data_IF_184988141869
#
_entry.id   IF_184988141869
#
_cell.length_a   1.000
_cell.length_b   1.000
_cell.length_c   1.000
_cell.angle_alpha   90.00
_cell.angle_beta   90.00
_cell.angle_gamma   90.00
#
_symmetry.space_group_name_H-M   'P 1'
#
loop_
_entity.id
_entity.type
_entity.pdbx_description
1 polymer ?
#
# COMPACT_ATOMS: atom_id res chain seq x y z
N UNK A 1 2.62 -13.24 10.01
CA UNK A 1 1.47 -14.18 10.82
C UNK A 1 1.12 -14.46 9.91
N UNK A 2 0.87 -16.12 9.89
CA UNK A 2 -0.41 -17.25 9.57
C UNK A 2 -1.23 -17.58 10.11
N UNK A 3 -2.36 -17.65 10.05
CA UNK A 3 -3.48 -18.06 11.47
C UNK A 3 -4.69 -18.49 9.92
N UNK A 4 -4.82 -20.03 9.77
CA UNK A 4 -6.16 -20.71 9.22
C UNK A 4 -6.74 -21.17 10.40
N UNK A 5 -7.98 -20.31 10.56
CA UNK A 5 -9.41 -21.10 11.74
C UNK A 5 -10.10 -21.52 10.98
N UNK A 6 -11.54 -21.48 11.47
CA UNK A 6 -12.57 -21.71 10.88
C UNK A 6 -12.90 -21.54 9.07
N UNK A 7 -12.53 -22.28 8.76
CA UNK A 7 -12.17 -21.94 7.23
C UNK A 7 -12.03 -20.37 7.02
N UNK A 8 -11.61 -20.21 7.81
CA UNK A 8 -10.62 -18.65 6.95
C UNK A 8 -9.16 -18.36 7.06
N UNK A 9 -8.14 -18.42 6.34
CA UNK A 9 -7.13 -18.02 6.47
C UNK A 9 -6.45 -16.46 6.08
N UNK A 10 -5.65 -15.95 7.21
CA UNK A 10 -5.08 -14.84 7.10
C UNK A 10 -3.49 -14.94 7.23
N UNK A 11 -3.22 -13.83 6.72
CA UNK A 11 -1.86 -13.38 6.17
C UNK A 11 -1.35 -11.85 6.43
N UNK A 12 -0.92 -11.35 7.52
CA UNK A 12 -0.27 -10.50 8.28
C UNK A 12 1.12 -10.31 7.69
N UNK A 13 1.29 -9.47 6.92
CA UNK A 13 2.81 -9.01 5.73
C UNK A 13 2.94 -7.38 7.02
N UNK A 14 4.08 -6.91 8.17
CA UNK A 14 4.58 -6.23 8.59
C UNK A 14 5.68 -5.64 7.56
N UNK A 15 6.10 -4.56 7.80
CA UNK A 15 7.45 -3.21 7.64
C UNK A 15 7.49 -3.68 5.76
N UNK A 16 6.34 -3.78 5.03
CA UNK A 16 6.16 -3.68 3.95
C UNK A 16 6.90 -2.37 3.19
N UNK A 17 7.10 -2.63 2.24
CA UNK A 17 8.13 -2.10 1.50
C UNK A 17 7.58 -1.73 -0.08
N UNK A 18 8.01 -0.79 -0.95
CA UNK A 18 7.81 -0.81 -2.37
C UNK A 18 7.92 -2.16 -2.99
N UNK A 19 8.82 -2.81 -2.71
CA UNK A 19 9.38 -4.08 -3.48
C UNK A 19 8.49 -5.90 -3.13
N UNK A 20 7.74 -5.15 -1.75
CA UNK A 20 6.83 -6.29 -1.82
C UNK A 20 5.18 -6.35 -2.75
N UNK A 21 4.67 -5.29 -3.35
CA UNK A 21 3.99 -4.94 -4.24
C UNK A 21 3.84 -5.99 -5.19
N UNK A 22 2.95 -6.80 -5.08
CA UNK A 22 2.39 -8.15 -6.18
C UNK A 22 1.29 -8.55 -5.81
N UNK A 23 0.80 -9.62 -6.86
CA UNK A 23 -0.21 -10.35 -6.52
C UNK A 23 -0.15 -11.26 -5.63
N UNK A 24 -0.87 -11.52 -4.39
CA UNK A 24 -0.70 -12.50 -3.60
C UNK A 24 -2.25 -13.22 -3.40
N UNK A 25 -1.72 -14.89 -3.55
CA UNK A 25 -2.73 -16.02 -3.23
C UNK A 25 -2.66 -16.97 -2.29
N UNK A 26 -3.55 -17.26 -2.13
CA UNK A 26 -3.55 -18.22 -0.87
C UNK A 26 -3.40 -19.74 -1.61
N UNK A 27 -2.65 -20.68 -1.20
CA UNK A 27 -2.37 -22.20 -1.98
C UNK A 27 -3.08 -23.48 -0.69
N UNK A 28 -3.97 -23.75 -1.15
CA UNK A 28 -3.96 -24.88 -0.35
C UNK A 28 -4.15 -26.12 -0.86
N UNK A 29 -3.28 -27.06 -0.11
CA UNK A 29 -3.17 -28.31 -0.54
C UNK A 29 -3.50 -29.65 0.31
N UNK A 30 -4.52 -30.28 -0.57
CA UNK A 30 -5.54 -31.12 0.14
C UNK A 30 -4.80 -32.17 0.47
N UNK A 31 -5.20 -33.56 1.16
CA UNK A 31 -5.10 -34.88 1.14
C UNK A 31 -5.23 -35.57 -0.02
N UNK A 32 -5.41 -35.10 -1.07
CA UNK A 32 -5.66 -35.78 -2.50
C UNK A 32 -4.73 -35.84 -3.04
N UNK A 33 -3.40 -36.57 -4.10
CA UNK A 33 -2.46 -37.05 -4.68
C UNK A 33 -1.81 -35.97 -5.26
N UNK A 34 -3.26 -35.18 -6.11
CA UNK A 34 -2.43 -34.02 -6.70
C UNK A 34 -3.77 -32.79 -6.36
N UNK A 35 -4.45 -33.10 -5.30
CA UNK A 35 -5.35 -31.80 -4.90
C UNK A 35 -4.86 -30.35 -4.56
N UNK A 36 -4.55 -29.65 -5.01
CA UNK A 36 -4.27 -28.28 -4.70
C UNK A 36 -5.25 -27.13 -5.42
N UNK A 37 -5.80 -26.27 -4.78
CA UNK A 37 -6.57 -24.90 -5.01
C UNK A 37 -5.55 -23.84 -4.14
N UNK A 38 -5.84 -23.06 -5.65
CA UNK A 38 -5.35 -21.23 -5.77
C UNK A 38 -6.58 -20.45 -6.05
N UNK A 39 -6.28 -19.30 -5.30
CA UNK A 39 -6.86 -18.51 -5.18
C UNK A 39 -7.05 -17.74 -6.65
N UNK A 40 -8.20 -17.22 -7.40
CA UNK A 40 -8.25 -16.66 -8.69
C UNK A 40 -9.45 -16.12 -8.70
N UNK A 41 -9.22 -14.60 -9.00
CA UNK A 41 -7.56 -14.08 -8.82
C UNK A 41 -7.12 -13.85 -7.59
N UNK A 42 -5.91 -13.32 -7.40
CA UNK A 42 -5.26 -12.91 -6.41
C UNK A 42 -5.90 -11.49 -5.49
N UNK A 43 -4.74 -11.12 -4.68
CA UNK A 43 -5.42 -10.36 -3.86
C UNK A 43 -4.25 -8.98 -4.28
N UNK A 44 -4.00 -8.28 -4.90
CA UNK A 44 -3.14 -7.09 -4.96
C UNK A 44 -2.49 -6.08 -4.14
N UNK A 45 -1.18 -6.37 -3.88
CA UNK A 45 -1.01 -5.51 -2.76
C UNK A 45 -0.12 -4.30 -3.65
N UNK A 46 -0.37 -3.03 -3.27
CA UNK A 46 0.46 -1.49 -3.92
C UNK A 46 1.12 -1.21 -2.75
N UNK A 47 1.94 -0.79 -2.19
CA UNK A 47 2.07 -0.01 -1.54
C UNK A 47 3.16 0.97 -2.02
N UNK A 48 2.73 2.30 -2.28
CA UNK A 48 3.02 3.75 -2.37
C UNK A 48 3.74 4.36 -1.75
N UNK A 49 4.84 4.90 -2.08
CA UNK A 49 5.33 5.94 -1.08
C UNK A 49 4.98 7.25 -1.40
N UNK A 50 4.90 8.08 -0.35
CA UNK A 50 4.73 9.54 -0.56
C UNK A 50 6.02 10.37 -0.96
N UNK A 51 5.48 10.79 -2.24
CA UNK A 51 6.49 11.36 -3.05
C UNK A 51 5.87 13.06 -3.15
N UNK A 52 6.45 14.18 -2.45
CA UNK A 52 5.95 15.06 -2.85
C UNK A 52 7.09 15.82 -3.52
N UNK A 53 6.67 16.71 -4.49
CA UNK A 53 7.12 17.31 -5.65
C UNK A 53 6.35 19.06 -5.28
N UNK A 54 7.79 20.19 -5.35
CA UNK A 54 7.18 21.34 -4.98
C UNK A 54 8.14 22.24 -6.33
N UNK A 55 7.21 22.83 -6.65
CA UNK A 55 7.20 23.64 -8.03
C UNK A 55 7.71 25.03 -7.35
N UNK A 56 8.10 26.03 -7.79
CA UNK A 56 8.23 27.78 -7.58
C UNK A 56 8.61 28.16 -8.22
N UNK A 57 8.28 29.51 -8.63
CA UNK A 57 8.09 30.70 -9.75
C UNK A 57 8.41 32.15 -8.87
N UNK A 58 8.34 33.53 -9.00
CA UNK A 58 8.56 34.14 -8.34
C UNK A 58 7.32 34.73 -7.54
N UNK A 59 6.02 34.11 -7.75
CA UNK A 59 4.52 34.56 -7.48
C UNK A 59 3.89 33.45 -6.90
N UNK A 60 3.82 32.32 -7.02
CA UNK A 60 3.79 31.24 -6.17
C UNK A 60 4.61 29.66 -5.76
N UNK A 61 4.20 29.02 -4.66
CA UNK A 61 4.58 27.89 -4.13
C UNK A 61 3.61 26.60 -5.08
N UNK A 62 3.58 25.37 -5.69
CA UNK A 62 2.90 24.68 -5.84
C UNK A 62 3.59 23.56 -5.18
N UNK A 63 2.71 22.76 -4.31
CA UNK A 63 3.09 21.04 -3.69
C UNK A 63 1.76 20.24 -4.17
N UNK A 64 2.61 19.05 -5.20
CA UNK A 64 1.98 18.44 -5.31
C UNK A 64 2.21 16.99 -4.88
N UNK A 65 1.51 16.04 -4.66
CA UNK A 65 1.79 14.56 -4.53
C UNK A 65 0.88 13.48 -5.27
N UNK A 66 1.80 12.88 -6.48
CA UNK A 66 1.36 11.88 -6.82
C UNK A 66 0.54 10.95 -6.14
N UNK A 67 0.83 10.20 -4.99
CA UNK A 67 0.05 9.59 -3.92
C UNK A 67 -1.28 9.76 -4.09
N UNK A 68 -2.03 9.01 -4.41
CA UNK A 68 -3.28 8.58 -3.97
C UNK A 68 -3.62 8.41 -2.18
N UNK A 69 -3.31 9.44 -1.49
CA UNK A 69 -3.04 9.58 -0.45
C UNK A 69 -5.12 8.71 0.66
N UNK A 70 -4.95 8.41 1.47
CA UNK A 70 -6.32 7.86 2.10
C UNK A 70 -6.95 9.40 2.56
N UNK A 71 -8.22 9.95 2.77
CA UNK A 71 -8.91 10.95 2.95
C UNK A 71 -8.99 10.51 4.64
N UNK A 72 -8.96 11.76 5.25
CA UNK A 72 -8.34 13.41 5.26
C UNK A 72 -6.96 13.11 4.72
N UNK A 73 -6.62 13.76 3.67
CA UNK A 73 -5.10 14.87 3.46
C UNK A 73 -4.95 15.96 3.62
N UNK A 74 -3.87 16.74 4.53
CA UNK A 74 -4.05 17.97 4.97
C UNK A 74 -2.89 18.85 4.45
N UNK A 75 -2.56 19.86 4.29
CA UNK A 75 -1.54 20.60 3.51
C UNK A 75 -1.18 21.56 4.30
N UNK A 76 0.23 21.79 4.91
CA UNK A 76 0.35 23.28 6.11
C UNK A 76 1.97 23.51 4.79
N UNK A 77 1.53 25.11 5.29
CA UNK A 77 2.59 26.21 4.25
C UNK A 77 3.21 26.73 5.36
N UNK A 78 4.72 26.78 5.17
CA UNK A 78 5.42 27.77 6.08
C UNK A 78 5.81 29.22 5.28
N UNK A 79 6.25 29.97 5.84
CA UNK A 79 7.24 31.05 5.38
C UNK A 79 8.07 31.34 6.39
N UNK A 80 9.60 30.98 6.13
CA UNK A 80 10.26 31.28 7.42
C UNK A 80 9.98 31.01 8.57
N UNK A 81 9.78 29.78 8.89
CA UNK A 81 9.18 28.82 10.00
C UNK A 81 8.12 29.28 10.54
N UNK A 82 7.74 30.30 10.53
CA UNK A 82 6.22 30.70 10.64
C UNK A 82 4.87 30.00 9.96
N UNK A 83 3.78 29.42 10.21
CA UNK A 83 2.62 28.76 9.91
C UNK A 83 1.90 29.80 9.17
N UNK A 84 1.60 29.98 7.73
CA UNK A 84 0.74 30.71 7.20
C UNK A 84 -0.41 30.07 6.93
#
# INVERSE_FOLDING_TARGET
YENCGNKVCHLLITNVTKSDSNEFKFRFITNQQSGSFSGVPGVTLSVKGLQVNMHYDDTYLRCHSDCQLAAPVSYCWYKNGQKL
#
